data_IF_911053230124
#
_entry.id   IF_911053230124
#
_cell.length_a   1.000
_cell.length_b   1.000
_cell.length_c   1.000
_cell.angle_alpha   90.00
_cell.angle_beta   90.00
_cell.angle_gamma   90.00
#
_symmetry.space_group_name_H-M   'P 1'
#
loop_
_entity.id
_entity.type
_entity.pdbx_description
1 polymer ?
#
# COMPACT_ATOMS: atom_id res chain seq x y z
N UNK A 1 16.82 -18.72 12.45
CA UNK A 1 16.01 -18.56 13.58
C UNK A 1 16.34 -17.32 14.60
N UNK A 2 17.16 -16.28 14.49
CA UNK A 2 17.56 -15.21 15.34
C UNK A 2 17.23 -13.85 15.41
N UNK A 3 16.10 -13.37 14.84
CA UNK A 3 16.19 -12.24 14.53
C UNK A 3 14.69 -11.52 14.51
N UNK A 4 14.08 -12.43 15.23
CA UNK A 4 12.25 -12.26 14.98
C UNK A 4 12.13 -11.62 16.58
N UNK A 5 12.91 -12.04 17.56
CA UNK A 5 12.35 -11.45 18.99
C UNK A 5 12.80 -10.39 19.42
N UNK A 6 13.44 -10.06 18.90
CA UNK A 6 13.76 -7.88 19.31
C UNK A 6 12.56 -7.13 19.04
N UNK A 7 11.60 -7.46 18.13
CA UNK A 7 10.64 -6.93 17.90
C UNK A 7 9.83 -6.39 18.64
N UNK A 8 9.75 -7.72 19.60
CA UNK A 8 8.25 -7.60 20.42
C UNK A 8 8.62 -7.35 21.86
N UNK A 9 9.43 -6.85 22.01
CA UNK A 9 10.22 -6.50 23.53
C UNK A 9 10.01 -4.90 23.27
N UNK A 10 9.72 -4.43 22.73
CA UNK A 10 10.03 -2.97 22.45
C UNK A 10 8.35 -2.18 22.92
N UNK A 11 7.13 -3.23 22.73
CA UNK A 11 5.74 -2.65 22.55
C UNK A 11 5.23 -3.02 24.42
N UNK A 12 6.34 -3.58 25.16
CA UNK A 12 5.99 -4.28 27.10
C UNK A 12 6.54 -3.05 27.32
N UNK A 13 7.19 -2.56 26.83
CA UNK A 13 7.87 -1.31 28.06
C UNK A 13 7.37 -0.21 28.26
N UNK A 14 6.07 -0.02 27.67
CA UNK A 14 5.47 1.29 27.43
C UNK A 14 4.07 1.89 28.42
N UNK A 15 4.22 0.09 29.40
CA UNK A 15 3.02 0.24 30.03
C UNK A 15 3.13 0.55 31.82
N UNK A 16 4.40 0.80 31.93
CA UNK A 16 4.51 1.27 33.79
C UNK A 16 5.13 2.60 33.72
N UNK A 17 4.27 3.34 33.75
CA UNK A 17 4.08 4.72 34.73
C UNK A 17 2.77 5.23 35.00
N UNK A 18 2.39 4.59 36.25
CA UNK A 18 1.13 5.49 36.65
C UNK A 18 0.88 4.82 37.92
N UNK A 19 2.08 5.12 39.27
CA UNK A 19 1.59 4.95 40.41
C UNK A 19 2.07 6.23 40.93
N UNK A 20 1.12 7.11 41.35
CA UNK A 20 1.81 8.32 41.85
C UNK A 20 0.92 8.02 43.32
N UNK A 21 1.72 8.79 44.49
CA UNK A 21 1.07 8.16 45.94
C UNK A 21 -0.25 8.76 46.17
N UNK A 22 -0.89 7.81 47.29
CA UNK A 22 -1.88 8.60 48.00
C UNK A 22 -1.05 9.69 49.28
N UNK A 23 -1.35 10.78 49.17
CA UNK A 23 -0.69 11.82 50.12
C UNK A 23 -2.52 11.61 50.83
N UNK A 24 -2.09 11.50 52.06
CA UNK A 24 -3.21 12.05 53.12
C UNK A 24 -3.62 13.18 53.27
N UNK A 25 -4.43 13.76 53.21
CA UNK A 25 -4.49 15.50 53.59
C UNK A 25 -5.92 15.41 54.81
N UNK A 26 -5.30 15.94 55.75
CA UNK A 26 -6.48 16.31 56.57
C UNK A 26 -7.79 16.88 56.33
N UNK A 27 -8.89 16.82 56.52
CA UNK A 27 -10.44 17.35 56.84
C UNK A 27 -9.79 19.00 56.44
N UNK A 28 -10.35 19.19 55.69
CA UNK A 28 -11.30 20.30 55.37
C UNK A 28 -11.83 20.17 53.88
N UNK A 29 -13.94 20.23 53.83
CA UNK A 29 -14.16 19.94 52.43
C UNK A 29 -13.81 20.28 51.32
N UNK A 30 -12.62 20.25 50.96
CA UNK A 30 -12.40 20.71 49.49
C UNK A 30 -13.53 20.16 48.55
N UNK A 31 -14.59 21.24 48.08
CA UNK A 31 -15.39 20.67 47.12
C UNK A 31 -14.35 20.35 46.15
N UNK A 32 -14.15 18.80 45.72
CA UNK A 32 -13.78 18.19 44.27
C UNK A 32 -14.32 18.68 43.42
N UNK A 33 -13.52 19.72 42.66
CA UNK A 33 -13.77 20.24 41.86
C UNK A 33 -14.06 19.29 40.69
N UNK A 34 -14.50 18.80 39.72
CA UNK A 34 -14.95 17.77 38.72
C UNK A 34 -13.52 17.80 38.25
N UNK A 35 -13.16 16.87 37.21
CA UNK A 35 -12.13 16.78 37.00
C UNK A 35 -12.14 17.21 35.22
N UNK A 36 -11.57 18.41 35.04
CA UNK A 36 -11.98 19.15 33.50
C UNK A 36 -12.33 17.73 32.45
N UNK A 37 -13.22 18.19 31.83
CA UNK A 37 -14.15 17.42 30.64
C UNK A 37 -12.77 16.81 29.83
N UNK A 38 -12.39 15.77 29.81
CA UNK A 38 -11.42 15.30 28.70
C UNK A 38 -11.69 16.18 27.20
N UNK A 39 -10.78 16.48 26.82
CA UNK A 39 -10.97 16.87 25.33
C UNK A 39 -11.35 15.96 23.90
N UNK A 40 -12.39 16.48 23.35
CA UNK A 40 -12.81 15.15 22.54
C UNK A 40 -12.15 15.64 21.09
N UNK A 41 -11.36 14.41 20.86
CA UNK A 41 -10.35 14.38 19.62
C UNK A 41 -11.17 13.94 18.66
N UNK A 42 -12.29 12.93 18.76
CA UNK A 42 -13.17 12.20 17.93
C UNK A 42 -14.20 12.92 18.02
N UNK A 43 -15.17 13.09 17.12
CA UNK A 43 -16.58 13.49 17.11
C UNK A 43 -17.65 12.52 16.13
N UNK A 44 -18.77 12.49 16.09
CA UNK A 44 -19.66 12.06 15.34
C UNK A 44 -20.06 12.89 14.60
N UNK A 45 -20.52 12.24 13.13
CA UNK A 45 -21.06 13.17 11.84
C UNK A 45 -19.42 14.00 11.55
N UNK A 46 -18.67 13.06 11.66
CA UNK A 46 -17.10 13.69 11.07
C UNK A 46 -16.92 13.62 9.21
N UNK A 47 -16.61 14.80 8.64
CA UNK A 47 -16.01 14.18 7.47
C UNK A 47 -14.66 14.49 7.59
N UNK A 48 -14.03 13.13 7.04
CA UNK A 48 -12.66 12.76 6.68
C UNK A 48 -11.88 13.19 5.37
N UNK A 49 -10.66 13.73 5.05
CA UNK A 49 -10.03 13.91 3.88
C UNK A 49 -8.32 13.13 4.59
N UNK A 50 -8.12 12.62 4.06
CA UNK A 50 -6.77 11.55 4.33
C UNK A 50 -6.15 11.91 3.02
N UNK A 51 -4.78 12.04 2.84
CA UNK A 51 -3.82 11.76 1.93
C UNK A 51 -2.37 11.58 2.46
N UNK A 52 -2.26 10.34 1.55
CA UNK A 52 -1.16 9.16 1.86
C UNK A 52 -0.04 8.90 1.06
N UNK A 53 0.98 8.87 1.46
CA UNK A 53 1.98 8.38 0.33
C UNK A 53 1.96 6.56 0.51
N UNK A 54 2.17 5.60 -0.11
CA UNK A 54 2.05 4.17 0.41
C UNK A 54 3.00 3.28 -0.79
N UNK A 55 3.65 2.42 0.23
CA UNK A 55 4.81 1.13 -0.14
C UNK A 55 4.06 0.32 -0.10
N UNK A 56 4.32 -0.52 -1.71
CA UNK A 56 3.70 -1.88 -1.83
C UNK A 56 4.43 -2.87 -2.08
N UNK A 57 4.41 -4.06 -1.22
CA UNK A 57 5.15 -4.69 -1.52
C UNK A 57 4.45 -6.49 -1.66
N UNK A 58 5.16 -7.60 -2.27
CA UNK A 58 4.82 -8.74 -2.05
C UNK A 58 6.19 -10.00 -1.51
N UNK A 59 5.61 -11.02 -1.92
CA UNK A 59 6.63 -12.32 -1.82
C UNK A 59 7.38 -12.16 -2.68
N UNK A 60 8.39 -12.91 -2.92
CA UNK A 60 10.06 -12.92 -3.77
C UNK A 60 10.23 -13.86 -4.78
N UNK A 61 8.37 -14.45 -4.82
CA UNK A 61 8.40 -15.03 -6.10
C UNK A 61 7.32 -14.43 -7.09
N UNK A 62 7.65 -13.12 -7.56
CA UNK A 62 7.04 -12.81 -8.86
C UNK A 62 6.85 -13.50 -9.43
N UNK A 63 5.91 -14.41 -9.70
CA UNK A 63 5.59 -14.71 -11.45
C UNK A 63 5.58 -14.21 -12.70
N UNK A 64 5.37 -14.00 -13.81
CA UNK A 64 5.23 -12.87 -14.83
C UNK A 64 3.81 -13.02 -15.45
N UNK A 65 3.05 -13.57 -14.24
CA UNK A 65 1.44 -13.86 -14.39
C UNK A 65 0.43 -13.25 -13.34
N UNK A 66 1.41 -12.11 -12.63
CA UNK A 66 0.89 -10.93 -11.75
C UNK A 66 0.13 -10.10 -12.37
N UNK A 67 -1.06 -9.58 -11.36
CA UNK A 67 -1.16 -8.32 -12.12
C UNK A 67 -0.59 -7.20 -12.13
N UNK A 68 -0.05 -7.33 -10.86
CA UNK A 68 1.17 -6.04 -10.21
C UNK A 68 2.64 -6.74 -10.63
N UNK A 69 3.31 -6.72 -11.79
CA UNK A 69 4.44 -6.88 -11.74
C UNK A 69 5.72 -6.51 -11.81
N UNK A 70 5.81 -6.30 -10.57
CA UNK A 70 6.29 -5.42 -10.18
C UNK A 70 7.20 -5.92 -8.61
N UNK A 71 8.61 -6.08 -7.74
CA UNK A 71 9.22 -6.35 -6.87
C UNK A 71 8.44 -5.13 -5.77
N UNK A 72 8.10 -4.00 -5.86
CA UNK A 72 7.74 -3.04 -4.82
C UNK A 72 7.44 -1.89 -5.66
N UNK A 73 6.52 -1.32 -5.26
CA UNK A 73 5.60 -0.05 -5.86
C UNK A 73 5.69 1.20 -4.73
N UNK A 74 5.70 2.62 -5.33
CA UNK A 74 6.00 3.32 -4.23
C UNK A 74 4.21 4.33 -4.95
N UNK A 75 3.97 4.76 -4.03
CA UNK A 75 2.41 5.93 -4.85
C UNK A 75 2.12 6.67 -3.89
N UNK A 76 0.66 7.09 -3.81
CA UNK A 76 -0.05 7.63 -2.66
C UNK A 76 -1.58 7.54 -3.52
N UNK A 77 -2.47 8.15 -2.43
CA UNK A 77 -3.40 8.48 -2.56
C UNK A 77 -4.44 9.00 -1.60
N UNK A 78 -5.79 9.07 -2.14
CA UNK A 78 -6.51 10.02 -1.09
C UNK A 78 -7.92 8.99 -0.89
N UNK A 79 -8.28 9.39 0.94
CA UNK A 79 -9.80 8.72 0.88
C UNK A 79 -10.55 10.20 1.37
N UNK A 80 -11.85 9.85 1.50
CA UNK A 80 -13.00 10.46 1.87
C UNK A 80 -13.69 10.22 2.82
N UNK A 81 -13.78 10.02 3.87
CA UNK A 81 -14.72 9.01 4.91
C UNK A 81 -15.69 9.90 5.84
N UNK A 82 -16.95 9.47 5.65
CA UNK A 82 -17.86 9.86 6.66
C UNK A 82 -17.90 9.08 8.02
N UNK A 83 -17.75 9.44 9.03
CA UNK A 83 -17.71 8.89 10.27
C UNK A 83 -18.98 9.40 11.25
N UNK A 84 -20.47 8.83 10.49
CA UNK A 84 -21.60 8.91 11.21
C UNK A 84 -21.85 8.86 12.18
N UNK A 85 -20.73 8.04 13.15
CA UNK A 85 -20.82 7.73 14.62
C UNK A 85 -18.84 7.90 15.14
N UNK A 86 -18.44 7.96 16.05
CA UNK A 86 -16.76 7.99 15.77
C UNK A 86 -16.17 6.96 16.00
N UNK A 87 -17.00 5.92 15.96
CA UNK A 87 -16.75 4.69 15.70
C UNK A 87 -16.90 3.88 14.33
N UNK A 88 -17.75 4.19 13.89
CA UNK A 88 -18.64 3.71 12.30
C UNK A 88 -18.08 4.81 11.22
N UNK A 89 -17.15 4.58 10.31
CA UNK A 89 -17.43 5.47 8.79
C UNK A 89 -17.64 4.64 7.41
N UNK A 90 -18.18 5.01 6.24
CA UNK A 90 -18.26 4.92 5.14
C UNK A 90 -17.29 5.89 4.63
N UNK A 91 -16.84 5.33 3.36
CA UNK A 91 -15.62 6.11 2.28
C UNK A 91 -15.42 5.88 0.92
N UNK A 92 -14.69 6.47 0.37
CA UNK A 92 -14.28 6.13 -0.83
C UNK A 92 -12.80 6.48 -0.89
N UNK A 93 -11.85 5.53 -1.23
CA UNK A 93 -10.52 5.48 -1.45
C UNK A 93 -10.44 5.51 -2.91
N UNK A 94 -9.36 5.99 -2.92
CA UNK A 94 -8.48 5.84 -4.72
C UNK A 94 -7.01 6.19 -4.47
N UNK A 95 -6.33 5.36 -5.01
CA UNK A 95 -4.80 5.33 -5.52
C UNK A 95 -4.05 4.88 -6.41
N UNK A 96 -3.26 5.62 -6.35
CA UNK A 96 -2.26 5.16 -7.42
C UNK A 96 -0.61 5.51 -7.58
N UNK A 97 -0.65 3.98 -8.05
CA UNK A 97 1.25 3.81 -8.06
C UNK A 97 1.96 3.10 -9.14
N UNK A 98 3.52 3.67 -8.63
CA UNK A 98 4.48 3.54 -10.29
C UNK A 98 5.10 1.90 -9.87
N UNK A 99 4.18 1.05 -10.59
CA UNK A 99 5.06 -0.15 -10.54
C UNK A 99 6.29 -0.36 -11.50
N UNK A 100 7.45 -0.24 -10.53
CA UNK A 100 8.60 -0.82 -11.71
C UNK A 100 9.25 -2.43 -11.31
N UNK A 101 9.60 -2.51 -12.90
CA UNK A 101 9.62 -3.94 -13.20
C UNK A 101 11.11 -3.54 -13.36
N UNK A 102 12.68 -4.46 -13.20
CA UNK A 102 13.82 -4.85 -13.68
C UNK A 102 13.63 -6.27 -14.71
N UNK A 103 14.12 -6.05 -16.16
CA UNK A 103 13.96 -7.37 -16.56
C UNK A 103 15.25 -7.70 -17.47
N UNK A 104 15.73 -8.60 -17.84
CA UNK A 104 17.15 -9.11 -18.41
C UNK A 104 16.23 -8.96 -19.87
N UNK A 105 16.62 -8.01 -20.66
CA UNK A 105 16.81 -8.39 -22.60
C UNK A 105 17.84 -8.78 -22.96
N UNK A 106 17.82 -10.21 -23.66
CA UNK A 106 18.86 -11.06 -24.28
C UNK A 106 18.37 -10.78 -25.65
N UNK A 107 19.98 -10.01 -26.04
CA UNK A 107 19.92 -9.78 -27.83
C UNK A 107 21.11 -11.26 -27.97
N UNK A 108 20.71 -12.12 -28.62
CA UNK A 108 21.71 -13.18 -29.17
C UNK A 108 21.55 -12.72 -30.80
N UNK A 109 22.87 -12.89 -31.38
CA UNK A 109 23.57 -13.36 -32.29
C UNK A 109 23.85 -14.24 -32.76
N UNK A 110 23.10 -14.61 -33.89
CA UNK A 110 23.68 -15.81 -34.61
C UNK A 110 24.00 -15.91 -35.99
N UNK A 111 25.31 -16.68 -36.49
CA UNK A 111 25.73 -16.82 -37.53
C UNK A 111 25.53 -18.47 -38.11
N UNK A 112 25.15 -18.82 -39.33
CA UNK A 112 24.91 -20.41 -39.62
C UNK A 112 25.08 -20.81 -38.21
N UNK A 113 23.50 -20.59 -37.69
CA UNK A 113 22.86 -21.39 -36.48
C UNK A 113 24.14 -21.45 -35.33
N UNK A 114 25.38 -20.65 -35.43
CA UNK A 114 26.31 -20.82 -34.39
C UNK A 114 25.74 -19.19 -33.69
N UNK A 115 25.65 -19.52 -32.35
CA UNK A 115 25.59 -18.57 -31.25
C UNK A 115 26.89 -17.38 -31.56
N UNK A 116 27.14 -16.17 -31.87
CA UNK A 116 27.97 -15.48 -32.35
C UNK A 116 28.12 -13.95 -30.97
N UNK A 117 27.28 -14.00 -30.48
CA UNK A 117 27.09 -13.30 -29.12
C UNK A 117 25.88 -13.13 -28.58
N UNK A 118 26.09 -12.96 -27.51
CA UNK A 118 25.07 -13.01 -26.45
C UNK A 118 25.03 -11.41 -25.80
N UNK A 119 24.51 -10.63 -25.77
CA UNK A 119 24.51 -9.23 -24.61
C UNK A 119 23.23 -9.42 -24.18
N UNK A 120 22.96 -9.34 -22.48
CA UNK A 120 22.41 -8.88 -21.50
C UNK A 120 22.65 -7.46 -21.35
N UNK A 121 21.25 -7.35 -21.03
CA UNK A 121 20.85 -5.58 -21.05
C UNK A 121 19.94 -5.60 -19.73
N UNK A 122 20.07 -5.11 -18.61
CA UNK A 122 19.10 -4.66 -17.68
C UNK A 122 18.03 -3.53 -18.26
N UNK A 123 16.87 -3.59 -18.52
CA UNK A 123 16.53 -2.57 -18.89
C UNK A 123 14.74 -2.55 -17.67
N UNK A 124 14.50 -1.56 -17.59
CA UNK A 124 13.33 -0.64 -16.48
C UNK A 124 12.37 -0.39 -17.24
N UNK A 125 11.19 -0.95 -16.87
CA UNK A 125 10.01 -0.62 -17.30
C UNK A 125 9.10 0.35 -15.92
N UNK A 126 8.42 1.29 -15.96
CA UNK A 126 7.72 1.77 -14.88
C UNK A 126 5.86 1.67 -15.96
N UNK A 127 5.11 1.41 -14.79
CA UNK A 127 4.01 1.22 -15.02
C UNK A 127 3.13 1.81 -14.48
N UNK A 128 1.98 2.85 -14.40
CA UNK A 128 1.12 3.63 -13.48
C UNK A 128 -0.20 2.39 -13.34
N UNK A 129 -0.43 1.95 -12.13
CA UNK A 129 -1.45 1.18 -11.46
C UNK A 129 -2.37 2.13 -10.18
N UNK A 130 -3.68 1.74 -10.71
CA UNK A 130 -4.67 2.57 -9.90
C UNK A 130 -5.67 1.25 -9.15
N UNK A 131 -6.12 2.07 -8.16
CA UNK A 131 -7.59 1.46 -7.82
C UNK A 131 -8.56 2.44 -6.80
N UNK A 132 -9.51 2.27 -7.18
CA UNK A 132 -10.97 2.72 -6.63
C UNK A 132 -11.57 2.00 -5.69
N UNK A 133 -11.70 2.38 -4.27
CA UNK A 133 -12.48 1.31 -3.39
C UNK A 133 -13.57 1.83 -2.51
N UNK A 134 -14.57 1.62 -2.36
CA UNK A 134 -15.30 2.02 -1.48
C UNK A 134 -15.07 1.24 0.17
N UNK A 135 -15.21 1.72 1.18
CA UNK A 135 -14.49 1.50 2.37
C UNK A 135 -15.19 1.48 3.93
N UNK A 136 -15.61 0.57 3.95
CA UNK A 136 -16.06 0.75 5.77
C UNK A 136 -15.15 0.54 6.53
N UNK A 137 -14.94 1.69 7.74
CA UNK A 137 -13.61 1.69 8.82
C UNK A 137 -14.65 1.62 10.09
N UNK A 138 -14.00 0.71 11.21
CA UNK A 138 -14.21 0.68 12.24
C UNK A 138 -13.19 1.18 13.45
N UNK A 139 -13.48 2.86 13.72
CA UNK A 139 -12.25 3.45 14.56
C UNK A 139 -12.44 3.30 16.09
N UNK A 140 -11.84 3.35 17.02
CA UNK A 140 -11.99 2.97 18.55
C UNK A 140 -10.86 3.97 19.10
N UNK A 141 -11.63 5.17 19.17
CA UNK A 141 -11.22 6.38 19.87
C UNK A 141 -10.67 5.67 21.76
N UNK A 142 -9.56 6.35 21.78
CA UNK A 142 -9.50 5.62 23.35
C UNK A 142 -9.70 6.98 24.42
N UNK A 143 -10.38 6.66 25.32
CA UNK A 143 -10.67 7.96 26.23
C UNK A 143 -10.00 9.21 26.63
N UNK A 144 -10.11 10.23 26.39
CA UNK A 144 -9.10 11.23 27.05
C UNK A 144 -8.01 11.01 26.56
N UNK A 145 -7.12 10.84 25.09
CA UNK A 145 -6.08 10.05 24.38
C UNK A 145 -6.40 11.12 23.04
N UNK A 146 -5.20 10.78 22.47
CA UNK A 146 -5.33 11.72 20.67
C UNK A 146 -4.90 10.39 19.89
N UNK A 147 -5.24 9.17 20.69
CA UNK A 147 -4.69 8.02 19.32
C UNK A 147 -6.24 7.05 19.53
N UNK A 148 -6.34 6.83 18.11
CA UNK A 148 -7.27 5.73 17.93
C UNK A 148 -7.46 4.78 17.07
N UNK A 149 -6.64 3.33 17.07
CA UNK A 149 -6.81 2.17 16.56
C UNK A 149 -7.72 1.96 15.35
N UNK A 150 -8.11 1.46 14.48
CA UNK A 150 -8.99 1.45 13.65
C UNK A 150 -8.22 -0.02 12.80
N UNK A 151 -9.63 -0.25 12.03
CA UNK A 151 -9.82 -1.33 10.95
C UNK A 151 -10.33 -0.69 9.37
N UNK A 152 -10.24 -1.63 9.41
CA UNK A 152 -11.28 -1.32 7.64
C UNK A 152 -11.06 -2.34 6.65
N UNK A 153 -11.96 -2.12 5.90
CA UNK A 153 -12.35 -3.33 4.78
C UNK A 153 -13.19 -2.67 3.36
N UNK A 154 -12.84 -3.04 2.33
CA UNK A 154 -13.46 -2.09 0.93
C UNK A 154 -12.94 -3.23 -0.32
N UNK A 155 -13.84 -2.51 -1.30
CA UNK A 155 -13.83 -3.22 -2.45
C UNK A 155 -14.21 -2.64 -3.55
N UNK A 156 -13.78 -2.69 -4.86
CA UNK A 156 -13.54 -2.01 -5.64
C UNK A 156 -12.61 -2.42 -7.28
N UNK A 157 -12.28 -1.44 -8.05
CA UNK A 157 -11.70 -2.02 -8.73
C UNK A 157 -10.28 -1.37 -8.59
N UNK A 158 -9.48 -2.07 -9.64
CA UNK A 158 -8.14 -1.74 -10.12
C UNK A 158 -7.77 -2.09 -11.38
N UNK A 159 -6.70 -0.81 -12.01
CA UNK A 159 -6.73 -0.57 -13.31
C UNK A 159 -4.99 -0.39 -13.81
N UNK A 160 -5.01 -1.13 -14.59
CA UNK A 160 -3.53 -0.18 -15.62
C UNK A 160 -2.55 -1.31 -15.42
N UNK A 161 -2.78 -2.79 -14.73
CA UNK A 161 -2.08 -3.87 -14.26
C UNK A 161 -2.29 -4.71 -15.11
N UNK A 162 -1.87 -5.86 -15.52
CA UNK A 162 -2.24 -6.87 -16.47
C UNK A 162 -0.76 -7.32 -17.52
N UNK A 163 -1.29 -8.44 -18.06
CA UNK A 163 -0.53 -8.71 -19.08
C UNK A 163 0.27 -7.62 -20.05
N UNK A 164 1.45 -7.59 -20.05
CA UNK A 164 2.54 -6.66 -20.69
C UNK A 164 3.20 -7.46 -22.19
N UNK A 165 3.47 -6.09 -22.78
CA UNK A 165 3.75 -6.30 -24.15
C UNK A 165 5.09 -6.72 -24.14
N UNK A 166 5.52 -8.07 -24.86
CA UNK A 166 7.20 -8.48 -24.68
C UNK A 166 7.76 -8.01 -26.16
N UNK A 167 9.13 -7.59 -26.15
CA UNK A 167 9.70 -7.64 -27.28
C UNK A 167 10.66 -8.82 -27.96
N UNK A 168 9.73 -9.49 -27.95
CA UNK A 168 10.79 -10.56 -29.04
C UNK A 168 11.01 -10.12 -30.09
N UNK A 169 12.80 -10.17 -29.67
CA UNK A 169 13.58 -10.26 -31.15
C UNK A 169 13.23 -11.42 -31.90
N UNK A 170 12.49 -11.01 -32.97
CA UNK A 170 12.33 -12.68 -33.87
C UNK A 170 13.91 -12.25 -34.95
N UNK A 171 14.74 -13.41 -34.65
CA UNK A 171 16.15 -13.45 -35.50
C UNK A 171 15.21 -14.15 -37.01
N UNK A 172 15.57 -13.01 -37.96
CA UNK A 172 15.36 -13.17 -39.48
C UNK A 172 16.32 -13.80 -40.20
N UNK A 173 16.08 -14.63 -40.87
CA UNK A 173 16.96 -16.11 -41.62
C UNK A 173 17.27 -15.15 -42.46
N UNK A 174 19.16 -15.58 -42.56
CA UNK A 174 19.34 -14.60 -43.83
C UNK A 174 18.64 -15.10 -45.20
N UNK A 175 18.22 -14.11 -46.14
CA UNK A 175 17.65 -15.06 -47.55
C UNK A 175 19.23 -15.80 -48.41
N UNK A 176 18.83 -16.76 -49.02
CA UNK A 176 19.64 -17.38 -49.81
C UNK A 176 20.81 -16.70 -50.47
N UNK A 177 21.00 -15.14 -50.83
CA UNK A 177 21.99 -14.58 -50.70
C UNK A 177 23.01 -14.15 -50.09
N UNK A 178 23.60 -14.75 -48.70
CA UNK A 178 24.39 -14.52 -47.33
C UNK A 178 24.64 -13.29 -47.49
N UNK A 179 23.49 -12.22 -47.27
CA UNK A 179 23.56 -11.37 -47.16
C UNK A 179 23.96 -10.44 -44.95
N UNK A 180 23.96 -9.66 -44.54
CA UNK A 180 24.28 -9.60 -43.13
C UNK A 180 22.51 -10.24 -42.37
N UNK A 181 22.85 -10.41 -41.08
CA UNK A 181 21.26 -10.58 -40.65
C UNK A 181 20.73 -9.22 -39.83
N UNK A 182 19.78 -9.05 -40.53
CA UNK A 182 18.99 -7.93 -40.02
C UNK A 182 18.36 -8.33 -38.98
N UNK A 183 18.49 -8.00 -37.71
CA UNK A 183 17.75 -8.19 -36.67
C UNK A 183 16.47 -7.59 -36.17
N UNK A 184 16.04 -6.71 -37.34
CA UNK A 184 14.93 -5.88 -37.35
C UNK A 184 13.56 -5.98 -36.73
N UNK A 185 13.25 -6.97 -36.66
CA UNK A 185 11.64 -7.72 -36.41
C UNK A 185 11.42 -7.76 -34.76
N UNK A 186 11.34 -6.55 -34.08
CA UNK A 186 10.55 -6.69 -32.51
C UNK A 186 9.06 -6.74 -32.67
N UNK A 187 8.64 -7.77 -32.52
CA UNK A 187 7.27 -8.24 -32.29
C UNK A 187 6.68 -7.91 -30.96
N UNK A 188 6.07 -6.57 -30.84
CA UNK A 188 5.31 -6.20 -29.88
C UNK A 188 4.16 -6.90 -29.57
N UNK A 189 3.93 -8.30 -28.31
CA UNK A 189 2.87 -8.17 -28.45
C UNK A 189 2.29 -7.44 -26.90
N UNK A 190 1.54 -6.81 -27.26
CA UNK A 190 0.46 -5.73 -26.37
C UNK A 190 -0.42 -6.80 -26.00
N UNK A 191 -0.47 -7.10 -24.33
CA UNK A 191 -1.48 -7.00 -23.82
C UNK A 191 -2.44 -6.34 -23.30
N UNK A 192 -3.74 -6.02 -23.29
CA UNK A 192 -4.51 -4.81 -22.87
C UNK A 192 -4.61 -5.22 -21.46
N UNK A 193 -4.41 -3.52 -20.58
CA UNK A 193 -4.74 -3.61 -19.19
C UNK A 193 -5.99 -4.27 -19.17
N UNK A 194 -6.32 -5.19 -17.92
CA UNK A 194 -7.39 -5.66 -17.78
C UNK A 194 -8.10 -4.73 -16.43
N UNK A 195 -9.08 -4.16 -16.36
CA UNK A 195 -9.65 -3.66 -15.23
C UNK A 195 -10.34 -5.38 -14.23
N UNK A 196 -9.85 -5.22 -13.41
CA UNK A 196 -10.29 -6.23 -12.44
C UNK A 196 -10.80 -6.03 -10.86
N UNK A 197 -11.83 -6.85 -9.98
CA UNK A 197 -11.43 -6.77 -8.93
C UNK A 197 -10.72 -6.72 -7.77
N UNK A 198 -10.88 -6.16 -6.91
CA UNK A 198 -10.23 -5.97 -5.59
C UNK A 198 -10.70 -5.28 -4.41
N UNK A 199 -10.54 -6.70 -3.60
CA UNK A 199 -10.60 -6.62 -1.90
C UNK A 199 -9.77 -5.79 -0.90
N UNK A 200 -9.58 -5.30 0.03
CA UNK A 200 -9.00 -4.59 0.77
C UNK A 200 -9.06 -5.08 2.20
N UNK A 201 -8.38 -5.64 3.27
CA UNK A 201 -8.79 -5.20 4.37
C UNK A 201 -7.17 -4.62 5.35
N UNK A 202 -7.79 -4.18 6.43
CA UNK A 202 -6.41 -4.11 6.98
C UNK A 202 -6.71 -3.32 8.58
N UNK A 203 -5.40 -2.76 9.01
CA UNK A 203 -5.64 -1.67 10.08
C UNK A 203 -4.80 -0.94 10.28
N UNK A 204 -4.90 0.23 11.30
CA UNK A 204 -3.76 1.31 11.71
C UNK A 204 -4.05 2.03 12.78
N UNK A 205 -3.29 3.23 13.10
CA UNK A 205 -3.34 3.63 13.93
C UNK A 205 -3.81 5.31 13.22
N UNK A 206 -4.54 6.19 14.13
CA UNK A 206 -4.53 7.79 13.79
C UNK A 206 -4.22 8.35 14.96
N UNK A 207 -3.61 9.41 15.14
CA UNK A 207 -2.90 10.44 16.26
C UNK A 207 -3.27 11.71 15.47
N UNK A 208 -4.14 11.91 16.53
CA UNK A 208 -4.72 13.48 16.21
C UNK A 208 -3.49 14.64 17.01
N UNK A 209 -3.10 15.30 15.91
CA UNK A 209 -2.46 16.65 16.47
C UNK A 209 -3.19 17.66 16.93
N UNK A 210 -3.73 17.92 15.95
CA UNK A 210 -5.29 18.57 16.82
C UNK A 210 -6.53 17.79 16.31
N UNK A 211 -7.68 19.02 17.10
CA UNK A 211 -8.75 18.38 16.70
C UNK A 211 -9.21 18.09 15.02
N UNK A 212 -8.89 18.54 14.36
CA UNK A 212 -9.11 18.76 12.65
C UNK A 212 -7.44 18.30 11.83
N UNK A 213 -6.62 17.93 12.50
CA UNK A 213 -5.16 17.20 11.78
C UNK A 213 -4.75 16.04 12.88
N UNK A 214 -4.59 14.91 11.90
CA UNK A 214 -3.99 13.70 12.53
C UNK A 214 -3.53 13.24 11.93
N UNK A 215 -2.46 12.22 12.24
CA UNK A 215 -1.31 11.41 11.39
C UNK A 215 -2.05 9.75 11.52
N UNK A 216 -1.54 9.37 10.16
CA UNK A 216 -2.19 8.10 9.79
C UNK A 216 -1.11 6.68 9.63
N UNK A 217 -1.36 6.01 10.41
CA UNK A 217 -0.24 5.06 10.29
C UNK A 217 -1.26 3.45 9.41
N UNK A 218 -1.15 2.88 8.47
CA UNK A 218 -1.73 1.60 8.40
C UNK A 218 -1.30 0.15 7.93
N UNK A 219 -1.89 -0.53 7.67
CA UNK A 219 -1.13 -1.88 6.84
C UNK A 219 -2.61 -2.27 6.34
N UNK A 220 -2.21 -2.59 4.92
CA UNK A 220 -3.30 -3.58 4.50
C UNK A 220 -3.14 -4.95 3.49
N UNK A 221 -4.04 -5.29 3.53
CA UNK A 221 -3.60 -6.61 2.65
C UNK A 221 -4.84 -6.73 1.41
N UNK A 222 -4.63 -6.80 0.20
CA UNK A 222 -4.71 -6.92 -1.09
C UNK A 222 -5.08 -7.65 -1.79
N UNK A 223 -6.34 -8.19 -1.92
CA UNK A 223 -6.57 -9.20 -2.89
C UNK A 223 -7.35 -9.33 -4.23
N UNK A 224 -7.06 -9.47 -5.11
CA UNK A 224 -6.75 -9.48 -6.37
C UNK A 224 -7.30 -10.48 -7.47
N UNK A 225 -8.44 -10.15 -7.64
CA UNK A 225 -8.92 -11.51 -8.85
C UNK A 225 -8.00 -11.59 -9.76
N UNK A 226 -7.39 -13.73 -9.43
CA UNK A 226 -6.88 -13.93 -10.01
C UNK A 226 -5.88 -15.02 -8.85
N UNK A 227 -5.40 -16.00 -9.08
CA UNK A 227 -4.25 -16.87 -8.32
C UNK A 227 -3.37 -15.80 -8.11
N UNK A 228 -2.53 -15.76 -7.20
CA UNK A 228 -1.29 -15.32 -6.65
C UNK A 228 -1.29 -13.67 -7.04
N UNK A 229 -2.41 -12.71 -7.04
CA UNK A 229 -2.57 -11.01 -7.47
C UNK A 229 -2.61 -10.61 -5.88
N UNK A 230 -2.25 -11.27 -4.95
CA UNK A 230 -2.28 -10.15 -4.21
C UNK A 230 -1.06 -9.59 -3.12
N UNK A 231 -1.35 -8.67 -2.66
CA UNK A 231 -0.12 -8.14 -2.33
C UNK A 231 -0.23 -6.81 -1.18
N UNK A 232 0.67 -6.62 0.08
CA UNK A 232 0.41 -5.93 1.52
C UNK A 232 0.81 -4.83 0.80
N UNK A 233 0.36 -3.49 1.56
CA UNK A 233 0.65 -2.38 1.70
C UNK A 233 0.50 -1.47 2.94
N UNK A 234 1.78 -0.69 2.83
CA UNK A 234 1.85 -0.06 3.63
C UNK A 234 1.66 1.87 3.54
N UNK A 235 0.94 2.31 4.52
CA UNK A 235 0.40 3.59 4.24
C UNK A 235 0.63 4.67 4.98
N UNK A 236 1.39 5.42 5.10
CA UNK A 236 1.18 6.70 5.94
C UNK A 236 0.88 8.20 5.52
N UNK A 237 0.38 9.06 6.44
CA UNK A 237 -0.34 9.95 6.04
C UNK A 237 -0.79 11.14 6.73
N UNK A 238 -1.55 12.00 5.89
CA UNK A 238 -1.94 13.07 7.27
C UNK A 238 -3.48 12.76 6.59
N UNK A 239 -4.61 13.15 7.80
CA UNK A 239 -5.87 13.16 7.84
C UNK A 239 -6.79 14.94 8.59
N UNK A 240 -7.30 15.14 7.06
CA UNK A 240 -8.20 16.33 8.03
C UNK A 240 -9.93 16.05 8.24
N UNK A 241 -10.11 16.40 9.58
CA UNK A 241 -11.56 16.58 9.76
C UNK A 241 -12.26 17.64 9.96
N UNK A 242 -13.53 17.62 9.80
CA UNK A 242 -14.12 18.55 9.62
C UNK A 242 -15.62 19.05 10.49
#
# INVERSE_FOLDING_TARGET
MKRSVLGLLCIVALASVALAGTETYSGKEMKQMAPPPCPRWYADNEFNVSLWSTYIFTGNNWQHDRYLESDHAFGGGVDLKYFFHRYFGVGIEGWAVDARRAFEDIDEAFFRQTLVSRTVRTAHESRAVGSVLGTLTFRYPIPCTRFAPYLFAGGGGIFGGGERTHLVAVPRLPGPAGGPLDFSESRTRSGDSKTKAIGQFGGGIEVRITPHIGWINDFSWNVVDGPNNNFGMVRTGVNFAF
#
